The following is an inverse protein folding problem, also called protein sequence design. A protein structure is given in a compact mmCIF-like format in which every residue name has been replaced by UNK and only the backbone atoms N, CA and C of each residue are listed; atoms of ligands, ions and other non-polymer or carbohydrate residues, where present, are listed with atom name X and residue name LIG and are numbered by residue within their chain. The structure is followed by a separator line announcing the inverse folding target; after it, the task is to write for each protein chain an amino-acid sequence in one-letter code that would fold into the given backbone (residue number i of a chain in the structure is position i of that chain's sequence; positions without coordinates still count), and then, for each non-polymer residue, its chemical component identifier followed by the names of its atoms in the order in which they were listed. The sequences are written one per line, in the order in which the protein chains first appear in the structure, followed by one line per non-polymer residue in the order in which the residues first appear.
data_IF_298540068556
#
_entry.id   IF_298540068556
#
_cell.length_a   1.000
_cell.length_b   1.000
_cell.length_c   1.000
_cell.angle_alpha   90.00
_cell.angle_beta   90.00
_cell.angle_gamma   90.00
#
_symmetry.space_group_name_H-M   'P 1'
#
loop_
_entity.id
_entity.type
_entity.pdbx_description
1 polymer ?
#
# COMPACT_ATOMS: atom_id res chain seq x y z
N UNK A 1 -19.50 -3.85 -15.30
CA UNK A 1 -18.71 -2.18 -15.81
C UNK A 1 -19.10 -1.45 -14.18
N UNK A 2 -17.77 -0.46 -13.72
CA UNK A 2 -18.67 0.94 -12.80
C UNK A 2 -18.62 1.58 -13.37
N UNK A 3 -19.50 2.87 -13.05
CA UNK A 3 -19.56 4.03 -13.40
C UNK A 3 -18.68 5.11 -12.85
N UNK A 4 -18.28 6.15 -13.20
CA UNK A 4 -17.65 7.40 -12.05
C UNK A 4 -18.63 8.33 -12.45
N UNK A 5 -18.94 9.02 -11.78
CA UNK A 5 -19.63 10.29 -11.58
C UNK A 5 -18.64 11.51 -11.82
N UNK A 6 -19.34 11.98 -12.51
CA UNK A 6 -18.47 13.39 -12.63
C UNK A 6 -19.01 14.56 -11.54
N UNK A 7 -18.72 15.61 -10.85
CA UNK A 7 -19.31 16.64 -9.92
C UNK A 7 -18.26 17.43 -9.60
N UNK A 8 -19.06 19.10 -9.86
CA UNK A 8 -18.20 20.34 -9.58
C UNK A 8 -17.83 20.09 -7.99
N UNK A 9 -16.53 20.86 -8.15
CA UNK A 9 -15.81 20.96 -7.23
C UNK A 9 -15.18 22.08 -7.03
N UNK A 10 -15.94 23.83 -6.64
CA UNK A 10 -15.18 24.83 -6.45
C UNK A 10 -15.14 24.86 -7.91
N UNK A 11 -14.34 25.84 -8.23
CA UNK A 11 -14.74 26.52 -9.85
C UNK A 11 -13.51 24.77 -10.69
N UNK A 12 -13.67 23.33 -10.20
CA UNK A 12 -13.02 22.76 -10.67
C UNK A 12 -14.24 21.63 -11.22
N UNK A 13 -13.52 20.43 -11.80
CA UNK A 13 -14.35 18.96 -11.63
C UNK A 13 -13.86 18.08 -11.18
N UNK A 14 -14.37 16.99 -10.09
CA UNK A 14 -13.60 16.08 -9.68
C UNK A 14 -14.57 15.08 -9.85
N UNK A 15 -14.27 13.78 -9.63
CA UNK A 15 -14.94 12.77 -9.35
C UNK A 15 -14.49 11.52 -8.26
N UNK A 16 -15.65 10.86 -7.60
CA UNK A 16 -15.78 9.86 -6.89
C UNK A 16 -14.89 8.55 -7.69
N UNK A 17 -14.04 8.05 -6.58
CA UNK A 17 -12.97 7.00 -7.14
C UNK A 17 -13.92 5.92 -6.45
N UNK A 18 -13.92 4.82 -6.84
CA UNK A 18 -14.19 3.38 -5.91
C UNK A 18 -13.16 3.03 -4.97
N UNK A 19 -13.59 2.69 -3.95
CA UNK A 19 -12.88 2.59 -2.66
C UNK A 19 -11.43 1.08 -2.98
N UNK A 20 -12.32 0.27 -3.55
CA UNK A 20 -11.26 -0.70 -4.08
C UNK A 20 -10.02 -0.43 -4.73
N UNK A 21 -9.81 1.11 -5.08
CA UNK A 21 -8.83 1.69 -5.77
C UNK A 21 -7.34 2.11 -5.17
N UNK A 22 -7.60 2.09 -3.82
CA UNK A 22 -6.76 2.51 -2.97
C UNK A 22 -6.10 3.36 -2.98
N UNK A 23 -7.09 4.95 -3.43
CA UNK A 23 -6.59 5.67 -3.50
C UNK A 23 -6.84 6.23 -2.09
N UNK A 24 -5.57 7.31 -1.72
CA UNK A 24 -5.93 8.27 -0.46
C UNK A 24 -5.67 9.67 -0.87
N UNK A 25 -6.37 10.85 0.25
CA UNK A 25 -6.24 11.97 0.14
C UNK A 25 -4.96 12.50 0.05
N UNK A 26 -4.59 13.27 -1.15
CA UNK A 26 -3.07 13.69 -1.48
C UNK A 26 -2.69 13.37 -2.52
N UNK A 27 -3.10 11.65 -2.96
CA UNK A 27 -2.10 11.10 -4.42
C UNK A 27 -2.42 12.37 -5.61
N UNK A 28 -1.21 12.04 -5.73
CA UNK A 28 -1.05 12.84 -7.22
C UNK A 28 -1.04 11.15 -8.28
N UNK A 29 -2.32 11.22 -9.33
CA UNK A 29 -2.37 10.42 -10.47
C UNK A 29 -1.90 10.62 -11.94
N UNK A 30 -0.98 9.99 -12.70
CA UNK A 30 -1.18 10.02 -13.75
C UNK A 30 -1.71 10.04 -14.86
N UNK A 31 -2.14 10.36 -15.63
CA UNK A 31 -3.30 10.05 -16.90
C UNK A 31 -2.78 10.47 -18.05
N UNK A 32 -3.14 9.39 -19.04
CA UNK A 32 -3.04 9.83 -20.89
C UNK A 32 -3.99 10.12 -21.26
N UNK A 33 -4.36 10.64 -22.15
CA UNK A 33 -5.53 10.67 -22.99
C UNK A 33 -5.40 10.02 -24.37
N UNK A 34 -5.93 8.75 -24.75
CA UNK A 34 -6.01 8.21 -26.19
C UNK A 34 -7.28 8.11 -26.49
N UNK A 35 -7.64 9.27 -27.26
CA UNK A 35 -8.70 9.22 -28.47
C UNK A 35 -9.64 9.98 -27.37
N UNK A 36 -10.95 9.03 -26.90
CA UNK A 36 -12.26 9.38 -26.07
C UNK A 36 -11.79 8.81 -25.12
N UNK A 37 -10.60 8.17 -24.60
CA UNK A 37 -10.29 7.74 -23.28
C UNK A 37 -9.38 8.11 -22.38
N UNK A 38 -9.72 8.30 -21.02
CA UNK A 38 -9.02 8.51 -20.16
C UNK A 38 -8.23 7.29 -19.35
N UNK A 39 -7.13 7.22 -19.53
CA UNK A 39 -6.35 6.33 -18.87
C UNK A 39 -5.84 6.67 -17.23
N UNK A 40 -6.13 6.31 -16.20
CA UNK A 40 -5.16 6.66 -15.00
C UNK A 40 -4.37 5.54 -14.25
N UNK A 41 -3.05 6.22 -14.15
CA UNK A 41 -2.04 5.12 -14.47
C UNK A 41 -1.72 5.34 -12.62
N UNK A 42 -1.89 4.02 -11.73
CA UNK A 42 -2.37 3.77 -10.75
C UNK A 42 -1.12 2.85 -10.19
N UNK A 43 0.07 2.00 -11.31
CA UNK A 43 1.20 1.73 -10.65
C UNK A 43 2.05 1.95 -9.76
N UNK A 44 2.62 3.66 -10.01
CA UNK A 44 3.39 4.36 -9.11
C UNK A 44 2.51 3.78 -7.84
N UNK A 45 1.15 4.51 -7.62
CA UNK A 45 0.89 4.44 -5.93
C UNK A 45 0.98 3.10 -5.78
N UNK A 46 0.90 1.92 -6.27
CA UNK A 46 0.78 0.66 -5.65
C UNK A 46 2.43 -0.15 -5.35
N UNK A 47 3.16 0.22 -6.43
CA UNK A 47 4.62 0.30 -5.67
C UNK A 47 4.88 1.08 -4.40
N UNK A 48 4.55 2.72 -3.93
CA UNK A 48 4.86 2.87 -3.05
C UNK A 48 4.17 2.36 -1.64
N UNK A 49 2.92 1.73 -2.01
CA UNK A 49 1.86 0.71 -1.26
C UNK A 49 2.88 -0.48 -0.77
N UNK A 50 3.65 -1.08 -1.77
CA UNK A 50 4.23 -2.12 -1.86
C UNK A 50 5.74 -2.26 -1.11
N UNK A 51 5.80 -0.96 -1.25
CA UNK A 51 7.54 -0.37 -0.69
C UNK A 51 7.37 -0.67 0.65
N UNK A 52 6.10 0.62 1.26
CA UNK A 52 6.08 0.55 2.81
C UNK A 52 5.62 -0.64 3.59
N UNK A 53 4.97 -1.63 3.02
CA UNK A 53 4.55 -3.25 3.56
C UNK A 53 6.31 -4.12 3.44
N UNK A 54 6.74 -3.55 2.70
CA UNK A 54 8.22 -4.47 2.47
C UNK A 54 9.08 -3.69 3.87
N UNK A 55 9.10 -2.02 3.70
CA UNK A 55 9.73 -1.67 4.67
C UNK A 55 9.23 -2.07 6.16
N UNK A 56 7.94 -1.89 6.75
CA UNK A 56 7.37 -2.15 7.77
C UNK A 56 7.38 -3.53 8.08
N UNK A 57 7.61 -4.54 7.23
CA UNK A 57 8.18 -5.82 7.65
C UNK A 57 9.70 -6.15 7.91
N UNK A 58 10.35 -5.04 7.67
CA UNK A 58 11.91 -5.26 7.82
C UNK A 58 12.04 -4.23 8.78
N UNK A 59 10.90 -3.46 9.36
CA UNK A 59 11.19 -2.58 10.98
C UNK A 59 11.56 -3.63 12.20
N UNK A 60 11.30 -4.54 12.02
CA UNK A 60 11.70 -5.51 13.16
C UNK A 60 13.04 -6.02 13.38
N UNK A 61 14.24 -6.03 11.97
CA UNK A 61 14.97 -6.20 11.94
C UNK A 61 15.93 -4.75 12.89
N UNK A 62 15.53 -3.56 12.04
CA UNK A 62 15.52 -1.96 12.88
C UNK A 62 15.90 -2.33 14.45
N UNK A 63 14.39 -2.24 14.69
CA UNK A 63 14.22 -2.63 15.62
C UNK A 63 14.47 -3.10 17.25
N UNK A 64 15.55 -4.25 16.74
CA UNK A 64 15.70 -5.32 17.20
C UNK A 64 14.83 -6.44 17.92
N UNK A 65 13.86 -6.54 17.17
CA UNK A 65 12.97 -7.42 17.53
C UNK A 65 13.21 -9.12 16.75
N UNK A 66 14.10 -9.29 16.47
CA UNK A 66 14.67 -10.61 16.05
C UNK A 66 15.63 -11.33 16.91
N UNK A 67 15.16 -12.39 17.16
CA UNK A 67 15.84 -13.48 18.36
C UNK A 67 16.67 -14.12 17.30
N UNK A 68 18.19 -14.49 17.77
CA UNK A 68 19.30 -15.15 17.10
C UNK A 68 18.76 -16.57 18.10
N UNK A 69 19.08 -18.07 16.82
CA UNK A 69 18.46 -19.23 17.23
C UNK A 69 18.73 -19.58 19.05
N UNK A 70 20.04 -18.99 19.49
CA UNK A 70 19.98 -19.67 20.63
C UNK A 70 19.54 -18.78 21.70
N UNK A 71 18.66 -17.25 21.29
CA UNK A 71 17.68 -16.58 22.28
C UNK A 71 15.95 -16.90 21.92
N UNK A 72 15.87 -17.60 20.88
CA UNK A 72 15.05 -18.61 20.68
C UNK A 72 14.78 -19.47 21.19
N UNK A 73 15.97 -20.15 21.70
CA UNK A 73 15.90 -21.83 22.22
C UNK A 73 15.87 -21.39 23.84
N UNK A 74 16.07 -20.01 24.34
CA UNK A 74 16.59 -19.79 25.34
C UNK A 74 14.75 -19.02 26.27
N UNK A 75 14.56 -18.46 25.21
CA UNK A 75 12.84 -17.72 25.52
C UNK A 75 11.87 -18.93 25.01
N UNK A 76 11.74 -19.44 24.14
CA UNK A 76 10.49 -20.90 23.75
C UNK A 76 11.32 -21.90 24.14
N UNK A 77 12.14 -22.48 24.46
CA UNK A 77 12.53 -24.04 24.53
C UNK A 77 11.72 -24.57 25.61
N UNK A 78 11.23 -24.06 26.58
CA UNK A 78 9.83 -24.32 27.27
C UNK A 78 8.49 -24.74 26.55
N UNK A 79 8.36 -23.96 25.68
CA UNK A 79 7.52 -24.58 24.56
C UNK A 79 7.86 -25.71 23.48
N UNK A 80 8.93 -26.35 23.39
CA UNK A 80 9.23 -27.25 22.36
C UNK A 80 9.69 -26.61 21.25
N UNK A 81 10.21 -25.86 21.38
CA UNK A 81 11.19 -24.60 20.22
C UNK A 81 13.04 -25.39 20.24
N UNK A 82 12.96 -25.92 19.41
CA UNK A 82 14.39 -26.99 19.57
C UNK A 82 15.01 -27.76 20.04
N UNK A 83 13.68 -28.77 19.89
CA UNK A 83 13.82 -30.25 20.20
C UNK A 83 13.89 -30.96 19.51
#
# INVERSE_FOLDING_TARGET
MGKIKVRKIGNSVGAIFPKEWGLEEGDILNYQKKDNHYIIDTQQLAQKHDRQMIEESFADFETGRVLSEEEMKQEFGKYGWGE
#
